data_IF_859590541171
#
_entry.id   IF_859590541171
#
_cell.length_a   1.000
_cell.length_b   1.000
_cell.length_c   1.000
_cell.angle_alpha   90.00
_cell.angle_beta   90.00
_cell.angle_gamma   90.00
#
_symmetry.space_group_name_H-M   'P 1'
#
loop_
_entity.id
_entity.type
_entity.pdbx_description
1 polymer ?
#
# COMPACT_ATOMS: atom_id res chain seq x y z
N UNK A 1 -27.55 30.88 8.33
CA UNK A 1 -26.14 30.56 8.17
C UNK A 1 -25.32 31.44 7.87
N UNK A 2 -24.14 31.45 8.54
CA UNK A 2 -23.57 32.97 8.94
C UNK A 2 -22.82 33.79 8.33
N UNK A 3 -23.08 33.71 6.95
CA UNK A 3 -22.21 34.63 6.31
C UNK A 3 -20.51 34.05 6.07
N UNK A 4 -20.45 32.93 6.34
CA UNK A 4 -19.16 32.50 6.01
C UNK A 4 -18.73 32.05 4.79
N UNK A 5 -17.70 32.29 4.05
CA UNK A 5 -16.80 31.78 2.58
C UNK A 5 -16.14 30.36 2.86
N UNK A 6 -16.23 29.47 2.44
CA UNK A 6 -15.39 28.42 2.13
C UNK A 6 -14.62 27.99 0.78
N UNK A 7 -13.29 27.87 0.90
CA UNK A 7 -12.31 27.17 -0.46
C UNK A 7 -12.12 25.96 -0.13
N UNK A 8 -12.07 25.52 -1.15
CA UNK A 8 -11.80 24.01 -1.43
C UNK A 8 -10.42 23.83 -2.35
N UNK A 9 -9.43 22.68 -1.41
CA UNK A 9 -8.48 22.74 -2.98
C UNK A 9 -7.97 21.43 -2.20
N UNK A 10 -6.66 21.23 -2.98
CA UNK A 10 -5.77 19.61 -2.46
C UNK A 10 -6.59 18.39 -3.09
N UNK A 11 -7.35 18.37 -3.71
CA UNK A 11 -8.57 17.51 -3.73
C UNK A 11 -7.65 16.42 -4.63
N UNK A 12 -6.84 14.85 -4.28
CA UNK A 12 -6.85 13.58 -4.83
C UNK A 12 -7.99 12.51 -4.79
N UNK A 13 -7.80 11.74 -5.62
CA UNK A 13 -8.64 10.73 -6.17
C UNK A 13 -8.28 9.57 -4.99
N UNK A 14 -9.75 8.93 -4.50
CA UNK A 14 -9.24 7.55 -3.54
C UNK A 14 -8.54 6.44 -4.63
N UNK A 15 -7.80 5.50 -3.57
CA UNK A 15 -7.61 4.50 -4.27
C UNK A 15 -8.39 3.14 -4.12
N UNK A 16 -9.90 2.68 -5.12
CA UNK A 16 -10.62 1.47 -4.97
C UNK A 16 -9.61 0.03 -4.60
N UNK A 17 -10.21 -0.81 -3.97
CA UNK A 17 -9.50 -1.91 -3.91
C UNK A 17 -9.87 -2.99 -4.95
N UNK A 18 -9.40 -3.82 -5.13
CA UNK A 18 -9.42 -4.39 -6.48
C UNK A 18 -9.12 -6.01 -5.62
N UNK A 19 -9.78 -6.94 -4.99
CA UNK A 19 -9.45 -7.91 -3.94
C UNK A 19 -9.24 -9.16 -5.45
N UNK A 20 -9.82 -8.87 -6.30
CA UNK A 20 -9.93 -10.41 -7.36
C UNK A 20 -8.54 -10.21 -8.55
N UNK A 21 -7.48 -8.89 -7.97
CA UNK A 21 -6.41 -8.68 -9.19
C UNK A 21 -5.28 -9.55 -8.94
N UNK A 22 -5.07 -10.60 -10.08
CA UNK A 22 -4.08 -10.91 -10.19
C UNK A 22 -2.50 -11.07 -9.62
N UNK A 23 -2.12 -9.31 -9.57
CA UNK A 23 -1.06 -9.00 -8.39
C UNK A 23 -0.75 -9.55 -7.34
N UNK A 24 -2.61 -9.30 -6.61
CA UNK A 24 -2.56 -9.06 -5.16
C UNK A 24 -2.71 -10.89 -4.67
N UNK A 25 -3.03 -11.92 -5.79
CA UNK A 25 -2.89 -13.10 -5.52
C UNK A 25 -2.01 -13.85 -6.17
N UNK A 26 -0.81 -13.19 -6.72
CA UNK A 26 0.63 -13.53 -6.72
C UNK A 26 1.89 -13.36 -5.46
N UNK A 27 1.43 -12.04 -5.10
CA UNK A 27 1.78 -11.43 -3.60
C UNK A 27 1.71 -12.17 -2.54
N UNK A 28 0.26 -12.72 -2.13
CA UNK A 28 -0.26 -13.59 -1.64
C UNK A 28 0.67 -14.73 -1.30
N UNK A 29 0.45 -15.31 -2.88
CA UNK A 29 1.25 -16.78 -3.01
C UNK A 29 2.52 -16.13 -2.52
N UNK A 30 3.57 -15.44 -2.94
CA UNK A 30 4.79 -15.25 -2.27
C UNK A 30 5.08 -15.11 -1.31
N UNK A 31 4.34 -14.45 -0.40
CA UNK A 31 4.23 -14.25 0.89
C UNK A 31 3.86 -15.37 1.67
N UNK A 32 3.09 -16.04 1.42
CA UNK A 32 2.57 -17.57 2.36
C UNK A 32 4.19 -18.95 2.28
N UNK A 33 4.56 -18.77 0.96
CA UNK A 33 5.64 -19.38 0.64
C UNK A 33 6.91 -19.27 1.47
N UNK A 34 7.41 -17.56 1.65
CA UNK A 34 8.39 -17.12 2.47
C UNK A 34 8.01 -17.25 4.05
N UNK A 35 6.68 -17.13 4.06
CA UNK A 35 7.20 -16.81 5.66
C UNK A 35 5.54 -17.43 6.51
N UNK A 36 5.24 -18.46 5.43
CA UNK A 36 4.21 -19.75 5.66
C UNK A 36 3.19 -19.53 6.64
N UNK A 37 2.39 -18.37 6.52
CA UNK A 37 1.46 -17.60 6.80
C UNK A 37 0.84 -16.58 6.11
N UNK A 38 -1.11 -16.33 6.20
CA UNK A 38 -0.86 -15.76 5.48
C UNK A 38 -1.01 -14.09 5.65
N UNK A 39 -1.03 -13.43 4.32
CA UNK A 39 -0.32 -11.60 4.58
C UNK A 39 -2.28 -11.14 4.91
N UNK A 40 -1.86 -9.92 5.82
CA UNK A 40 -3.47 -9.29 6.15
C UNK A 40 -3.46 -8.56 4.92
N UNK A 41 -4.63 -8.64 4.22
CA UNK A 41 -5.34 -8.02 3.23
C UNK A 41 -6.24 -6.51 3.51
N UNK A 42 -5.86 -5.01 3.74
CA UNK A 42 -7.12 -4.62 4.24
C UNK A 42 -6.69 -2.94 3.33
N UNK A 43 -7.99 -2.20 3.22
CA UNK A 43 -8.06 -0.79 2.85
C UNK A 43 -7.58 0.10 4.10
N UNK A 44 -7.05 1.01 3.82
CA UNK A 44 -6.60 2.27 4.85
C UNK A 44 -7.66 3.64 4.49
N UNK A 45 -7.98 3.98 5.90
CA UNK A 45 -8.52 5.78 5.82
C UNK A 45 -7.19 6.80 6.19
N UNK A 46 -6.52 6.45 4.93
CA UNK A 46 -5.69 7.55 4.65
C UNK A 46 -5.17 7.88 3.01
N UNK A 47 -4.44 8.43 2.67
CA UNK A 47 -4.10 9.02 1.53
C UNK A 47 -2.71 8.11 1.07
N UNK A 48 -3.16 7.87 -0.52
CA UNK A 48 -1.84 6.67 -0.90
C UNK A 48 -1.91 7.31 -2.33
N UNK A 49 -0.71 8.10 -2.94
CA UNK A 49 -0.11 8.17 -3.84
C UNK A 49 -1.11 6.96 -5.35
N UNK A 50 -0.89 5.50 -4.94
CA UNK A 50 -2.03 5.01 -5.66
C UNK A 50 -3.31 5.43 -6.07
N UNK A 51 -3.80 6.17 -5.11
CA UNK A 51 -5.29 6.56 -6.01
C UNK A 51 -4.95 8.00 -6.87
N UNK A 52 -3.91 8.21 -7.21
CA UNK A 52 -3.50 9.31 -8.33
C UNK A 52 -2.66 8.18 -9.23
N UNK A 53 -1.78 7.54 -8.90
CA UNK A 53 -1.26 6.67 -9.75
C UNK A 53 -2.26 5.96 -10.86
N UNK A 54 -3.33 5.17 -10.68
CA UNK A 54 -4.57 4.70 -10.67
C UNK A 54 -5.50 5.29 -11.68
N UNK A 55 -5.45 6.27 -11.19
CA UNK A 55 -6.42 7.38 -11.93
C UNK A 55 -5.66 7.76 -13.29
N UNK A 56 -4.12 7.90 -13.03
CA UNK A 56 -3.57 8.26 -14.33
C UNK A 56 -2.89 7.40 -15.23
N UNK A 57 -3.27 5.99 -14.81
CA UNK A 57 -2.85 4.78 -15.22
C UNK A 57 -4.00 3.66 -15.71
N UNK A 58 -5.07 4.27 -15.62
CA UNK A 58 -6.05 2.87 -16.15
C UNK A 58 -5.82 1.68 -16.38
N UNK A 59 -6.11 0.53 -15.72
CA UNK A 59 -5.63 -1.34 -15.66
C UNK A 59 -4.60 -1.54 -15.13
N UNK A 60 -3.67 -0.33 -14.58
CA UNK A 60 -2.66 -1.11 -13.95
C UNK A 60 -2.82 -1.53 -12.88
N UNK A 61 -2.53 -2.95 -12.72
CA UNK A 61 -2.25 -3.68 -11.44
C UNK A 61 -1.33 -3.16 -10.54
N UNK A 62 -1.62 -2.74 -8.87
CA UNK A 62 -1.08 -2.11 -8.27
C UNK A 62 -1.06 -3.01 -6.77
N UNK A 63 -0.35 -2.82 -6.31
CA UNK A 63 -0.11 -3.19 -4.63
C UNK A 63 0.40 -1.90 -3.81
N UNK A 64 0.14 -1.95 -2.32
CA UNK A 64 1.31 -1.46 -1.61
C UNK A 64 1.50 -2.39 -0.39
N UNK A 65 2.85 -2.37 -0.07
CA UNK A 65 2.99 -3.19 1.19
C UNK A 65 4.26 -2.66 1.44
N UNK A 66 5.33 -2.46 2.98
CA UNK A 66 6.25 -1.88 3.25
C UNK A 66 6.72 -2.43 4.57
N UNK A 67 7.73 -2.29 5.32
CA UNK A 67 8.31 -2.38 6.71
C UNK A 67 7.32 -2.04 7.50
N UNK A 68 7.55 -2.15 8.98
CA UNK A 68 6.00 -1.63 9.84
C UNK A 68 7.15 -0.72 10.33
N UNK A 69 6.63 0.75 10.64
CA UNK A 69 6.67 1.92 10.56
C UNK A 69 5.77 2.37 11.69
N UNK A 70 6.35 2.65 12.87
CA UNK A 70 5.50 3.57 14.06
C UNK A 70 6.03 5.27 13.77
N UNK A 71 4.65 5.95 14.27
CA UNK A 71 4.93 7.59 14.83
C UNK A 71 5.14 7.92 13.65
N UNK A 72 4.60 8.12 11.89
CA UNK A 72 5.18 8.52 10.69
C UNK A 72 4.76 9.85 11.00
N UNK A 73 5.44 10.81 10.25
CA UNK A 73 5.29 12.42 10.37
C UNK A 73 5.00 13.33 12.13
N UNK A 74 5.97 12.21 12.90
CA UNK A 74 6.12 12.84 14.45
C UNK A 74 7.63 12.79 14.80
N UNK A 75 8.67 13.60 15.19
CA UNK A 75 9.81 13.14 15.96
C UNK A 75 9.61 11.96 16.72
N UNK A 76 8.82 11.35 16.73
CA UNK A 76 9.23 9.97 17.47
C UNK A 76 9.09 8.95 16.43
N UNK A 77 9.25 9.19 15.09
CA UNK A 77 8.38 8.19 13.38
C UNK A 77 10.39 6.84 13.90
N UNK A 78 10.28 5.91 13.85
CA UNK A 78 11.16 4.57 14.10
C UNK A 78 10.37 3.05 13.18
N UNK A 79 11.34 2.60 12.51
CA UNK A 79 10.99 1.80 11.84
C UNK A 79 11.59 0.17 12.57
N UNK A 80 10.77 -0.75 12.15
CA UNK A 80 11.05 -1.65 13.20
C UNK A 80 12.15 -1.92 12.06
N UNK A 81 13.10 -2.88 12.66
CA UNK A 81 14.51 -3.62 11.98
C UNK A 81 13.86 -4.40 11.37
N UNK A 82 13.69 -5.22 12.16
CA UNK A 82 13.65 -7.34 11.35
C UNK A 82 11.97 -7.09 10.44
N UNK A 83 11.60 -5.78 10.49
CA UNK A 83 10.27 -6.11 9.47
C UNK A 83 11.05 -5.22 8.34
N UNK A 84 12.06 -4.50 8.36
CA UNK A 84 12.93 -4.56 6.66
C UNK A 84 13.47 -5.53 5.91
N UNK A 85 13.96 -6.23 6.66
CA UNK A 85 14.55 -8.14 6.41
C UNK A 85 12.90 -8.40 5.52
N UNK A 86 11.79 -8.58 6.29
CA UNK A 86 11.10 -9.54 6.01
C UNK A 86 10.40 -8.32 4.36
N UNK A 87 10.12 -7.33 4.46
CA UNK A 87 9.83 -6.13 3.40
C UNK A 87 10.86 -6.57 2.53
N UNK A 88 12.27 -6.91 2.45
CA UNK A 88 13.06 -6.91 1.43
C UNK A 88 12.89 -8.16 0.55
N UNK A 89 12.71 -9.41 1.89
CA UNK A 89 12.48 -11.06 1.12
C UNK A 89 11.36 -10.95 0.28
N UNK A 90 10.27 -10.07 0.34
CA UNK A 90 8.97 -9.98 0.19
C UNK A 90 9.45 -9.17 -1.23
N UNK A 91 9.96 -8.03 -1.20
CA UNK A 91 9.95 -7.45 -2.73
C UNK A 91 10.95 -8.38 -3.48
N UNK A 92 11.95 -9.35 -3.05
CA UNK A 92 12.77 -9.82 -4.06
C UNK A 92 11.98 -10.74 -4.58
N UNK A 93 11.29 -11.92 -3.62
CA UNK A 93 10.19 -13.01 -4.03
C UNK A 93 9.43 -12.44 -5.08
N UNK A 94 8.34 -11.49 -4.96
CA UNK A 94 7.73 -10.95 -6.15
C UNK A 94 8.19 -10.76 -7.15
N UNK A 95 9.32 -9.60 -7.07
CA UNK A 95 10.04 -9.73 -8.53
C UNK A 95 10.55 -11.00 -8.99
N UNK A 96 11.17 -11.93 -8.43
CA UNK A 96 11.99 -13.24 -9.14
C UNK A 96 10.71 -14.26 -9.34
N UNK A 97 9.07 -13.92 -8.85
CA UNK A 97 8.46 -14.62 -9.45
C UNK A 97 7.35 -14.36 -10.51
N UNK A 98 7.47 -12.82 -10.71
CA UNK A 98 7.01 -12.08 -11.66
C UNK A 98 7.49 -13.10 -13.18
N UNK A 99 6.73 -12.70 -14.15
CA UNK A 99 7.23 -13.04 -15.54
C UNK A 99 6.63 -12.40 -16.47
#
# INVERSE_FOLDING_TARGET
LAGAESAIGGIYPGWRPDPEAPLLQLVQGVYRELFGTAPEVGAMHAGLECGIIGATFPGLQMISFGPTIRFPHSPAERVHIPSVARFWRLLCGVLATLR
#
